data_IF_333141774750
#
_entry.id   IF_333141774750
#
_cell.length_a   1.000
_cell.length_b   1.000
_cell.length_c   1.000
_cell.angle_alpha   90.00
_cell.angle_beta   90.00
_cell.angle_gamma   90.00
#
_symmetry.space_group_name_H-M   'P 1'
#
loop_
_entity.id
_entity.type
_entity.pdbx_description
1 polymer ?
#
# COMPACT_ATOMS: atom_id res chain seq x y z
N UNK A 1 6.57 -19.13 -1.88
CA UNK A 1 6.94 -18.46 -3.18
C UNK A 1 6.05 -18.56 -4.48
N UNK A 2 5.10 -19.61 -4.88
CA UNK A 2 4.49 -19.58 -5.47
C UNK A 2 3.29 -18.67 -5.48
N UNK A 3 2.82 -17.97 -4.70
CA UNK A 3 1.80 -17.06 -4.41
C UNK A 3 2.53 -15.94 -4.93
N UNK A 4 3.60 -15.84 -5.36
CA UNK A 4 3.87 -14.29 -5.99
C UNK A 4 3.86 -14.56 -7.09
N UNK A 5 3.81 -15.70 -7.94
CA UNK A 5 3.90 -15.64 -9.01
C UNK A 5 2.81 -16.35 -10.25
N UNK A 6 1.89 -16.69 -9.19
CA UNK A 6 0.44 -17.79 -9.91
C UNK A 6 -0.17 -16.65 -10.47
N UNK A 7 -0.38 -15.62 -10.80
CA UNK A 7 -0.68 -14.95 -11.95
C UNK A 7 -0.09 -15.33 -13.32
N UNK A 8 1.38 -15.34 -13.66
CA UNK A 8 1.96 -15.88 -14.32
C UNK A 8 1.40 -17.23 -14.70
N UNK A 9 1.38 -18.09 -14.56
CA UNK A 9 1.09 -19.44 -14.47
C UNK A 9 -0.34 -19.46 -15.02
N UNK A 10 -0.83 -18.87 -14.09
CA UNK A 10 -2.74 -18.99 -14.68
C UNK A 10 -3.36 -18.02 -15.89
N UNK A 11 -1.82 -17.54 -16.56
CA UNK A 11 -2.13 -16.90 -18.03
C UNK A 11 -1.08 -17.72 -18.66
N UNK A 12 -0.64 -18.87 -18.22
CA UNK A 12 0.14 -20.28 -19.28
C UNK A 12 1.37 -20.15 -19.58
N UNK A 13 1.94 -18.38 -18.63
CA UNK A 13 3.23 -18.12 -19.03
C UNK A 13 4.28 -19.37 -18.13
N UNK A 14 5.71 -19.68 -18.31
CA UNK A 14 6.85 -19.79 -17.23
C UNK A 14 6.92 -18.63 -16.39
N UNK A 15 7.10 -18.79 -15.01
CA UNK A 15 7.13 -17.85 -13.99
C UNK A 15 8.72 -17.53 -14.07
N UNK A 16 9.14 -16.41 -13.84
CA UNK A 16 10.50 -15.86 -13.65
C UNK A 16 10.64 -16.14 -12.10
N UNK A 17 11.07 -17.18 -11.78
CA UNK A 17 11.45 -17.91 -10.01
C UNK A 17 12.48 -16.60 -9.52
N UNK A 18 13.99 -16.64 -10.24
CA UNK A 18 14.41 -15.43 -9.48
C UNK A 18 14.13 -14.25 -9.74
N UNK A 19 13.22 -14.11 -10.55
CA UNK A 19 12.49 -12.65 -10.15
C UNK A 19 11.66 -12.57 -8.55
N UNK A 20 10.90 -13.68 -8.58
CA UNK A 20 9.65 -14.27 -7.33
C UNK A 20 10.68 -14.05 -6.00
N UNK A 21 12.02 -14.69 -6.12
CA UNK A 21 13.11 -14.79 -5.08
C UNK A 21 13.35 -13.38 -4.59
N UNK A 22 14.16 -12.39 -5.80
CA UNK A 22 14.63 -11.37 -5.42
C UNK A 22 13.48 -10.48 -4.97
N UNK A 23 11.88 -10.68 -5.00
CA UNK A 23 11.21 -9.86 -4.66
C UNK A 23 10.49 -9.76 -3.33
N UNK A 24 10.71 -11.77 -3.34
CA UNK A 24 10.52 -11.78 -1.83
C UNK A 24 12.01 -11.40 -0.34
N UNK A 25 12.84 -11.13 -1.17
CA UNK A 25 13.82 -10.75 -0.62
C UNK A 25 13.92 -9.05 -0.28
N UNK A 26 13.44 -8.18 -1.33
CA UNK A 26 13.21 -6.63 -0.90
C UNK A 26 11.65 -6.54 0.13
N UNK A 27 11.32 -7.28 0.04
CA UNK A 27 9.77 -7.25 1.07
C UNK A 27 10.28 -7.93 2.67
N UNK A 28 11.45 -8.59 2.93
CA UNK A 28 12.01 -9.28 3.77
C UNK A 28 11.81 -10.26 4.47
N UNK A 29 11.49 -11.28 3.35
CA UNK A 29 11.06 -12.85 3.40
C UNK A 29 12.04 -13.55 3.03
N UNK A 30 13.05 -13.28 2.96
CA UNK A 30 13.95 -14.09 1.94
C UNK A 30 14.11 -15.70 2.74
N UNK A 31 13.92 -15.76 3.59
CA UNK A 31 13.83 -17.38 4.47
C UNK A 31 12.33 -18.07 4.34
N UNK A 32 11.52 -17.13 4.08
CA UNK A 32 9.91 -17.66 3.89
C UNK A 32 9.21 -17.81 2.97
N UNK A 33 10.04 -18.64 1.80
CA UNK A 33 9.93 -19.19 0.49
C UNK A 33 9.30 -20.61 0.17
N UNK A 34 9.16 -20.77 1.55
CA UNK A 34 8.74 -22.82 1.18
C UNK A 34 7.37 -22.88 2.41
N UNK A 35 7.03 -21.76 2.95
CA UNK A 35 6.14 -21.81 3.82
C UNK A 35 4.78 -21.33 3.44
N UNK A 36 3.64 -22.22 3.49
CA UNK A 36 2.49 -22.02 3.33
C UNK A 36 1.56 -20.96 3.86
N UNK A 37 0.45 -19.88 3.13
CA UNK A 37 -0.20 -19.01 3.10
C UNK A 37 -0.97 -18.84 4.95
N UNK A 38 -0.79 -19.73 4.70
CA UNK A 38 -1.95 -19.98 6.10
C UNK A 38 -1.13 -20.68 7.79
N UNK A 39 0.17 -20.41 7.31
CA UNK A 39 1.47 -20.06 8.49
C UNK A 39 1.63 -18.45 8.64
N UNK A 40 1.52 -17.52 8.05
CA UNK A 40 2.27 -16.17 7.90
C UNK A 40 1.21 -15.85 8.99
N UNK A 41 1.90 -14.64 9.57
CA UNK A 41 1.61 -13.14 9.94
C UNK A 41 0.59 -12.57 8.56
N UNK A 42 -0.05 -11.79 9.53
CA UNK A 42 -1.22 -10.62 8.86
C UNK A 42 0.19 -9.62 8.28
N UNK A 43 1.09 -9.01 8.49
CA UNK A 43 2.01 -8.53 7.92
C UNK A 43 3.08 -9.29 6.54
N UNK A 44 2.85 -10.38 7.01
CA UNK A 44 3.79 -11.34 6.40
C UNK A 44 2.68 -11.36 4.93
N UNK A 45 1.51 -11.80 4.96
CA UNK A 45 0.42 -11.94 3.57
C UNK A 45 0.73 -11.18 3.24
N UNK A 46 0.65 -9.85 3.71
CA UNK A 46 0.67 -7.98 2.83
C UNK A 46 1.57 -8.10 2.41
N UNK A 47 2.78 -8.21 2.94
CA UNK A 47 4.41 -7.88 2.55
C UNK A 47 4.26 -9.15 0.63
N UNK A 48 4.09 -10.42 0.74
CA UNK A 48 3.71 -11.15 -0.39
C UNK A 48 2.98 -10.51 -1.24
N UNK A 49 1.66 -10.10 -0.51
CA UNK A 49 0.65 -9.35 -1.65
C UNK A 49 1.44 -8.25 -2.15
N UNK A 50 2.37 -7.66 -1.72
CA UNK A 50 3.11 -6.36 -2.31
C UNK A 50 3.84 -6.62 -3.48
N UNK A 51 4.67 -8.23 -3.11
CA UNK A 51 6.22 -9.01 -3.69
C UNK A 51 4.94 -8.86 -5.38
N UNK A 52 3.83 -9.96 -4.94
CA UNK A 52 3.58 -10.01 -6.05
C UNK A 52 2.14 -8.90 -7.43
N UNK A 53 2.30 -8.05 -6.05
CA UNK A 53 2.03 -7.01 -7.23
C UNK A 53 3.11 -5.71 -7.89
N UNK A 54 4.22 -6.32 -7.69
CA UNK A 54 5.32 -6.21 -8.28
C UNK A 54 5.91 -6.94 -9.20
N UNK A 55 5.80 -8.22 -8.97
CA UNK A 55 6.19 -9.28 -9.99
C UNK A 55 5.26 -9.55 -11.00
N UNK A 56 3.78 -8.52 -10.79
CA UNK A 56 2.96 -8.68 -12.80
C UNK A 56 3.91 -7.05 -13.44
N UNK A 57 4.96 -6.13 -12.79
CA UNK A 57 5.25 -5.41 -13.50
C UNK A 57 4.28 -4.00 -14.02
N UNK A 58 2.92 -3.72 -13.48
CA UNK A 58 2.24 -3.17 -14.57
C UNK A 58 2.62 -1.31 -13.83
N UNK A 59 2.67 -0.47 -15.00
CA UNK A 59 2.73 0.86 -14.65
C UNK A 59 1.62 1.49 -13.58
N UNK A 60 0.15 1.15 -13.46
CA UNK A 60 -0.15 1.50 -12.24
C UNK A 60 -1.18 -0.16 -11.61
N UNK A 61 -0.97 0.74 -10.24
CA UNK A 61 -1.53 -0.09 -9.18
C UNK A 61 -2.21 0.43 -8.18
N UNK A 62 -2.87 -0.77 -8.11
CA UNK A 62 -4.46 -0.42 -7.22
C UNK A 62 -4.34 -0.78 -5.74
N UNK A 63 -4.41 -0.52 -5.02
CA UNK A 63 -4.36 -0.97 -3.40
C UNK A 63 -5.49 -0.71 -2.58
N UNK A 64 -6.61 -1.48 -2.64
CA UNK A 64 -7.94 -1.21 -1.09
C UNK A 64 -7.33 -1.56 -0.20
N UNK A 65 -7.29 -0.78 1.06
CA UNK A 65 -7.21 -1.06 1.98
C UNK A 65 -5.54 -1.81 2.58
N UNK A 66 -5.10 -1.69 2.12
CA UNK A 66 -4.06 -2.62 1.67
C UNK A 66 -3.24 -2.22 3.44
N UNK A 67 -3.23 -1.47 4.61
CA UNK A 67 -3.00 -1.32 5.63
C UNK A 67 -3.69 -1.26 7.29
N UNK A 68 -5.06 -1.81 6.40
CA UNK A 68 -6.29 -1.70 7.47
C UNK A 68 -5.92 -2.89 8.41
N UNK A 69 -5.82 -4.24 8.51
CA UNK A 69 -5.54 -5.52 9.14
C UNK A 69 -4.45 -4.95 9.71
N UNK A 70 -3.64 -4.20 9.73
CA UNK A 70 -2.17 -4.43 10.78
C UNK A 70 -2.39 -3.18 11.70
N UNK A 71 -1.51 -3.70 12.72
CA UNK A 71 -0.91 -2.77 13.95
C UNK A 71 -0.42 -1.71 13.91
N UNK A 72 -0.47 -0.51 14.43
CA UNK A 72 0.17 0.75 14.50
C UNK A 72 2.23 0.90 14.21
N UNK A 73 2.81 -0.17 14.67
CA UNK A 73 3.88 -0.11 14.07
C UNK A 73 4.07 -1.01 12.97
N UNK A 74 3.51 -1.83 12.74
CA UNK A 74 3.49 -2.73 11.33
C UNK A 74 3.40 -1.80 10.29
N UNK A 75 2.04 -0.98 10.82
CA UNK A 75 1.69 -0.47 9.61
C UNK A 75 2.47 0.81 8.63
N UNK A 76 2.96 1.44 10.17
CA UNK A 76 3.76 2.60 9.27
C UNK A 76 5.14 1.54 8.25
N UNK A 77 5.74 0.55 9.00
CA UNK A 77 7.05 -0.10 8.02
C UNK A 77 6.62 -0.20 6.71
N UNK A 78 5.17 -0.68 6.59
CA UNK A 78 4.52 -1.50 5.28
C UNK A 78 4.50 0.41 4.77
N UNK A 79 3.81 0.98 4.95
CA UNK A 79 3.70 1.71 4.34
C UNK A 79 5.32 2.44 3.70
N UNK A 80 5.99 2.50 4.43
CA UNK A 80 7.42 3.31 4.22
C UNK A 80 7.91 1.86 2.87
N UNK A 81 8.37 0.75 3.09
CA UNK A 81 8.03 -0.47 2.20
C UNK A 81 7.12 -0.10 1.14
N UNK A 82 5.97 -0.56 0.91
CA UNK A 82 4.96 0.00 0.01
C UNK A 82 5.82 0.89 -1.08
N UNK A 83 6.04 2.24 -0.12
CA UNK A 83 6.45 3.44 -0.83
C UNK A 83 7.43 3.39 -1.62
N UNK A 84 8.86 3.08 -0.65
CA UNK A 84 9.78 1.98 -1.64
C UNK A 84 10.15 1.50 -2.72
N UNK A 85 9.02 0.21 -2.92
CA UNK A 85 9.30 -0.57 -3.51
C UNK A 85 7.78 -0.48 -5.19
N UNK A 86 7.47 0.66 -4.50
CA UNK A 86 6.39 1.21 -5.86
C UNK A 86 6.62 2.56 -6.37
N UNK A 87 8.17 3.07 -6.10
CA UNK A 87 8.99 4.25 -6.83
C UNK A 87 8.39 3.70 -8.13
N UNK A 88 8.31 4.86 -9.06
CA UNK A 88 8.42 5.44 -9.92
C UNK A 88 7.18 4.84 -11.05
N UNK A 89 6.08 4.28 -9.95
CA UNK A 89 4.55 3.63 -10.62
C UNK A 89 3.75 4.61 -10.32
N UNK A 90 2.48 4.72 -11.16
CA UNK A 90 1.03 5.39 -10.36
C UNK A 90 0.83 4.59 -9.90
N UNK A 91 0.41 5.26 -8.35
CA UNK A 91 -0.38 4.20 -7.10
C UNK A 91 -1.24 5.30 -6.91
N UNK A 92 -2.87 4.12 -7.39
CA UNK A 92 -4.38 4.51 -6.54
C UNK A 92 -4.51 3.75 -5.21
N UNK A 93 -4.50 4.03 -4.78
CA UNK A 93 -4.43 4.10 -2.24
C UNK A 93 -6.07 4.21 -2.33
N UNK A 94 -6.84 3.26 -2.19
CA UNK A 94 -8.20 3.67 -1.35
C UNK A 94 -8.34 2.90 -0.21
N UNK A 95 -7.86 3.67 0.93
CA UNK A 95 -8.60 4.09 2.08
C UNK A 95 -9.39 5.13 2.84
N UNK A 96 -9.77 4.37 4.01
CA UNK A 96 -10.65 5.27 5.02
C UNK A 96 -9.74 5.74 5.87
N UNK A 97 -8.79 6.06 6.22
CA UNK A 97 -7.40 6.32 7.26
C UNK A 97 -7.21 7.66 6.66
N UNK A 98 -7.63 8.58 7.56
CA UNK A 98 -7.09 10.11 6.93
C UNK A 98 -5.77 9.88 7.03
N UNK A 99 -4.92 9.67 7.89
CA UNK A 99 -3.30 9.39 8.01
C UNK A 99 -2.43 8.95 6.77
N UNK A 100 -3.13 7.87 6.59
CA UNK A 100 -2.65 7.28 5.12
C UNK A 100 -2.51 8.25 4.42
N UNK A 101 -3.99 8.51 3.61
CA UNK A 101 -3.89 10.24 2.91
C UNK A 101 -3.18 11.25 2.78
N UNK A 102 -2.91 11.29 3.86
CA UNK A 102 -2.17 13.09 4.55
C UNK A 102 -0.57 11.98 4.37
N UNK A 103 -0.08 10.67 5.00
CA UNK A 103 0.83 10.82 4.90
C UNK A 103 1.82 10.18 3.25
N UNK A 104 0.91 9.60 2.19
CA UNK A 104 1.63 8.80 1.63
C UNK A 104 1.12 9.46 0.03
N UNK A 105 0.09 10.43 0.00
CA UNK A 105 -0.23 10.67 -1.43
C UNK A 105 0.32 12.07 -1.78
N UNK A 106 0.12 12.18 -3.12
CA UNK A 106 0.59 13.24 -4.00
C UNK A 106 -0.55 13.96 -4.77
N UNK A 107 -1.93 13.15 -3.80
CA UNK A 107 -3.11 14.13 -4.42
C UNK A 107 -4.14 13.03 -3.54
N UNK A 108 -5.24 13.98 -3.26
CA UNK A 108 -6.37 13.63 -2.31
C UNK A 108 -7.32 13.27 -2.92
N UNK A 109 -7.93 12.40 -3.51
CA UNK A 109 -9.41 12.60 -3.62
C UNK A 109 -10.36 12.51 -2.61
N UNK A 110 -11.58 12.84 -2.18
CA UNK A 110 -12.34 12.57 -1.49
C UNK A 110 -13.95 12.36 -2.09
N UNK A 111 -13.85 11.37 -1.87
CA UNK A 111 -15.39 10.55 -2.19
C UNK A 111 -16.95 10.37 -1.35
N UNK A 112 -17.61 11.58 -1.76
CA UNK A 112 -18.88 11.51 -0.82
C UNK A 112 -20.05 11.48 -2.16
N UNK A 113 -21.10 11.04 -1.52
CA UNK A 113 -22.32 10.88 -2.22
C UNK A 113 -22.74 10.84 -3.64
N UNK A 114 -21.63 9.66 -4.27
CA UNK A 114 -21.09 9.62 -5.72
C UNK A 114 -20.43 11.02 -6.69
N UNK A 115 -20.07 11.68 -5.93
CA UNK A 115 -18.73 12.71 -5.98
C UNK A 115 -17.91 12.69 -5.78
N UNK A 116 -16.47 13.39 -6.44
CA UNK A 116 -15.10 12.95 -6.17
C UNK A 116 -15.11 14.33 -5.64
N UNK A 117 -14.16 14.78 -4.79
CA UNK A 117 -13.58 16.37 -4.52
C UNK A 117 -11.89 16.42 -4.25
N UNK A 118 -10.86 16.94 -4.86
CA UNK A 118 -9.86 17.28 -4.89
C UNK A 118 -9.77 18.28 -3.61
N UNK A 119 -8.74 17.43 -2.56
CA UNK A 119 -8.32 17.66 -0.98
C UNK A 119 -6.96 17.93 -1.38
N UNK A 120 -6.91 19.30 -0.44
CA UNK A 120 -5.72 19.65 -0.13
C UNK A 120 -4.68 18.96 0.48
N UNK A 121 -3.31 18.82 -0.43
CA UNK A 121 -2.10 17.95 0.57
C UNK A 121 -1.01 18.83 1.15
N UNK A 122 -0.42 18.27 1.57
CA UNK A 122 1.40 19.14 2.59
C UNK A 122 1.99 19.46 1.34
N UNK A 123 2.58 20.29 1.12
CA UNK A 123 3.91 20.67 0.21
C UNK A 123 4.69 19.67 0.81
N UNK A 124 4.82 19.12 1.39
CA UNK A 124 5.87 18.14 1.32
C UNK A 124 5.74 16.89 0.68
N UNK A 125 7.19 16.65 0.40
CA UNK A 125 6.54 15.08 -0.59
C UNK A 125 6.77 13.74 0.23
N UNK A 126 5.76 12.89 -0.24
CA UNK A 126 5.42 11.64 0.27
C UNK A 126 7.00 11.48 0.72
N UNK A 127 6.96 9.77 1.33
CA UNK A 127 6.23 9.19 2.49
C UNK A 127 6.67 10.55 3.88
N UNK A 128 5.37 11.25 4.03
CA UNK A 128 5.56 12.22 5.02
C UNK A 128 5.97 11.42 6.41
N UNK A 129 6.27 12.72 7.01
CA UNK A 129 6.50 12.20 8.65
C UNK A 129 5.08 12.32 9.58
N UNK A 130 5.04 11.19 10.14
CA UNK A 130 3.82 11.25 10.98
C UNK A 130 3.59 12.31 11.84
N UNK A 131 4.34 12.73 12.67
CA UNK A 131 4.72 13.96 13.46
C UNK A 131 4.86 14.99 12.82
N UNK A 132 5.14 15.49 11.62
CA UNK A 132 5.10 16.64 10.91
C UNK A 132 3.78 17.21 10.62
N UNK A 133 4.06 18.53 11.41
CA UNK A 133 2.37 19.39 11.90
C UNK A 133 1.74 19.32 10.85
N UNK A 134 2.00 19.59 9.24
CA UNK A 134 1.38 19.85 8.33
C UNK A 134 0.44 18.19 8.19
N UNK A 135 1.50 17.07 7.98
CA UNK A 135 0.53 16.08 8.10
C UNK A 135 -0.63 15.91 9.13
N UNK A 136 -0.17 16.03 10.96
CA UNK A 136 -0.82 16.10 11.20
C UNK A 136 -2.60 16.85 11.07
N UNK A 137 -2.01 18.05 10.75
CA UNK A 137 -3.14 19.27 10.16
C UNK A 137 -3.84 18.98 9.30
N UNK A 138 -3.33 18.17 8.27
CA UNK A 138 -4.15 17.38 7.02
C UNK A 138 -4.99 16.14 7.41
N UNK A 139 -4.47 15.53 8.31
CA UNK A 139 -5.24 14.39 8.68
C UNK A 139 -6.36 14.61 9.48
N UNK A 140 -6.23 15.43 10.75
CA UNK A 140 -7.10 16.44 11.53
C UNK A 140 -8.52 16.84 10.55
N UNK A 141 -7.79 18.25 9.68
CA UNK A 141 -9.16 18.41 8.53
C UNK A 141 -9.82 17.53 7.56
N UNK A 142 -9.23 16.32 7.29
CA UNK A 142 -9.52 15.23 6.30
C UNK A 142 -10.78 14.34 7.78
N UNK A 143 -10.27 14.19 8.42
CA UNK A 143 -11.12 13.96 9.13
C UNK A 143 -12.58 14.55 9.78
N UNK A 144 -12.44 15.52 9.86
CA UNK A 144 -13.44 16.32 10.43
C UNK A 144 -14.37 16.54 9.33
N UNK A 145 -13.69 16.61 8.01
CA UNK A 145 -14.96 16.53 6.92
C UNK A 145 -15.39 15.08 6.32
N UNK A 146 -15.00 14.10 6.58
CA UNK A 146 -15.19 12.96 6.51
C UNK A 146 -16.44 12.32 7.53
N UNK A 147 -16.40 13.20 8.87
CA UNK A 147 -17.10 13.06 9.85
C UNK A 147 -18.46 13.97 9.34
N UNK A 148 -18.18 14.96 9.03
CA UNK A 148 -19.32 15.95 8.71
C UNK A 148 -20.09 15.29 7.57
N UNK A 149 -19.41 14.68 6.35
CA UNK A 149 -19.82 14.14 5.55
C UNK A 149 -20.82 12.65 5.51
N UNK A 150 -20.93 12.07 6.39
CA UNK A 150 -21.63 10.86 7.08
C UNK A 150 -22.74 11.33 8.09
N UNK A 151 -23.46 12.50 7.97
CA UNK A 151 -24.25 12.94 8.94
C UNK A 151 -25.29 13.67 7.74
#
# INVERSE_FOLDING_TARGET
>A
LENIYIGACLRGGKPDIDLARSLLGRVGLSGHAHQKPGTLSGGMRQRIALARTLFENRPVVLLDEPFSALDAATRAEMQELAADVLQGRTVVLVTHDPGEAARLAHQILVMSAGKTRSWPVPDSVPVRQIHAPETITCQARLLDHLRKATL
#
